data_IF_705104342234
#
_entry.id   IF_705104342234
#
_cell.length_a   1.000
_cell.length_b   1.000
_cell.length_c   1.000
_cell.angle_alpha   90.00
_cell.angle_beta   90.00
_cell.angle_gamma   90.00
#
_symmetry.space_group_name_H-M   'P 1'
#
loop_
_entity.id
_entity.type
_entity.pdbx_description
1 polymer ?
#
# COMPACT_ATOMS: atom_id res chain seq x y z
N UNK A 1 4.52 2.83 10.20
CA UNK A 1 4.30 4.08 9.81
C UNK A 1 2.86 3.73 9.68
N UNK A 2 2.41 4.49 10.24
CA UNK A 2 0.58 4.77 10.70
C UNK A 2 0.09 5.53 9.47
N UNK A 3 -0.63 4.15 8.60
CA UNK A 3 -1.16 5.15 7.22
C UNK A 3 -2.70 5.67 7.97
N UNK A 4 -3.04 7.26 8.19
CA UNK A 4 -4.59 7.79 8.12
C UNK A 4 -5.23 8.25 7.14
N UNK A 5 -4.55 8.36 6.35
CA UNK A 5 -5.33 8.96 4.87
C UNK A 5 -4.95 8.02 3.55
N UNK A 6 -5.67 8.56 2.65
CA UNK A 6 -5.71 8.01 1.11
C UNK A 6 -4.30 8.54 0.45
N UNK A 7 -3.99 9.92 0.90
CA UNK A 7 -3.06 10.20 0.48
C UNK A 7 -1.34 9.57 1.00
N UNK A 8 -1.53 9.44 2.11
CA UNK A 8 -0.64 8.73 2.71
C UNK A 8 -0.42 7.50 1.83
N UNK A 9 -1.68 6.69 2.39
CA UNK A 9 -1.59 5.14 1.14
C UNK A 9 -0.95 5.42 -0.21
N UNK A 10 -1.24 5.90 -0.62
CA UNK A 10 -1.08 6.78 -2.25
C UNK A 10 0.47 7.00 -2.51
N UNK A 11 1.36 8.03 -1.50
CA UNK A 11 2.35 8.15 -1.20
C UNK A 11 3.31 6.82 -1.08
N UNK A 12 2.98 5.81 -0.24
CA UNK A 12 3.54 4.62 0.05
C UNK A 12 3.50 3.89 -1.12
N UNK A 13 2.85 3.74 -1.54
CA UNK A 13 2.57 2.77 -2.66
C UNK A 13 3.22 3.42 -4.27
N UNK A 14 3.31 4.55 -3.89
CA UNK A 14 4.00 5.03 -5.19
C UNK A 14 5.36 5.15 -4.81
N UNK A 15 6.03 5.39 -3.58
CA UNK A 15 7.58 5.08 -3.03
C UNK A 15 7.58 3.55 -3.37
N UNK A 16 6.86 2.54 -2.84
CA UNK A 16 7.26 0.86 -3.21
C UNK A 16 7.39 0.66 -4.81
N UNK A 17 6.49 0.95 -5.35
CA UNK A 17 6.27 1.26 -6.98
C UNK A 17 7.71 1.74 -7.51
N UNK A 18 8.47 2.72 -6.90
CA UNK A 18 9.67 3.66 -7.43
C UNK A 18 10.75 2.54 -7.31
N UNK A 19 11.03 2.38 -5.65
CA UNK A 19 11.64 1.27 -5.42
C UNK A 19 11.90 -0.34 -5.92
N UNK A 20 10.88 -0.66 -6.83
CA UNK A 20 10.30 -1.77 -7.47
C UNK A 20 11.03 -1.60 -9.41
N UNK A 21 11.59 -0.12 -9.54
CA UNK A 21 11.49 0.45 -10.46
C UNK A 21 10.64 0.39 -11.65
N UNK A 22 9.56 0.02 -11.49
CA UNK A 22 8.35 -0.38 -12.01
C UNK A 22 7.94 1.33 -13.09
N UNK A 23 7.52 1.81 -13.68
CA UNK A 23 6.72 2.36 -14.54
C UNK A 23 5.33 2.46 -13.83
N UNK A 24 4.65 3.76 -13.95
CA UNK A 24 2.95 3.50 -13.67
C UNK A 24 2.09 2.39 -14.95
N UNK A 25 2.67 2.68 -15.95
CA UNK A 25 2.42 1.86 -17.48
C UNK A 25 2.48 0.67 -16.90
N UNK A 26 3.42 0.20 -16.85
CA UNK A 26 3.97 -1.46 -16.24
C UNK A 26 3.22 -2.07 -15.14
N UNK A 27 2.93 -1.09 -14.29
CA UNK A 27 2.11 -1.74 -13.36
C UNK A 27 0.64 -1.46 -13.51
N UNK A 28 0.60 -0.65 -14.53
CA UNK A 28 -1.05 -0.80 -14.89
C UNK A 28 -1.08 -2.01 -15.25
N UNK A 29 -0.08 -2.11 -16.58
CA UNK A 29 -0.38 -3.80 -17.56
C UNK A 29 -0.46 -4.67 -16.95
N UNK A 30 0.10 -4.58 -15.74
CA UNK A 30 -0.14 -6.21 -14.84
C UNK A 30 -1.13 -6.63 -14.49
N UNK A 31 -1.90 -5.77 -14.08
CA UNK A 31 -2.98 -5.79 -13.49
C UNK A 31 -4.23 -5.64 -14.45
N UNK A 32 -4.28 -5.35 -16.02
CA UNK A 32 -5.11 -4.95 -16.95
C UNK A 32 -5.78 -3.53 -16.94
N UNK A 33 -5.10 -2.43 -16.31
CA UNK A 33 -5.78 -1.29 -15.71
C UNK A 33 -5.23 -0.45 -16.64
N UNK A 34 -5.51 0.87 -16.77
CA UNK A 34 -4.87 2.35 -17.97
C UNK A 34 -3.76 2.84 -17.25
N UNK A 35 -2.87 3.42 -17.52
CA UNK A 35 -1.28 3.90 -17.00
C UNK A 35 -2.52 5.41 -16.22
N UNK A 36 -3.02 6.35 -16.62
CA UNK A 36 -3.96 7.13 -16.20
C UNK A 36 -4.40 6.80 -14.77
N UNK A 37 -5.04 5.10 -14.61
CA UNK A 37 -6.00 4.76 -13.20
C UNK A 37 -4.70 5.16 -12.21
N UNK A 38 -3.50 4.41 -12.47
CA UNK A 38 -2.52 4.30 -11.25
C UNK A 38 -1.93 5.82 -11.15
N UNK A 39 -1.95 7.03 -12.23
CA UNK A 39 -1.67 7.95 -12.16
C UNK A 39 -2.57 9.10 -11.32
N UNK A 40 -3.94 8.41 -10.94
CA UNK A 40 -5.52 9.17 -10.83
C UNK A 40 -4.76 9.01 -9.36
N UNK A 41 -4.74 7.16 -9.05
CA UNK A 41 -4.43 7.10 -7.63
C UNK A 41 -3.29 7.42 -6.80
N UNK A 42 -2.20 7.94 -7.40
CA UNK A 42 -1.20 8.46 -7.13
C UNK A 42 -0.60 9.87 -6.38
N UNK A 43 -1.60 10.64 -7.35
CA UNK A 43 -2.06 12.26 -7.38
C UNK A 43 -3.17 12.11 -6.71
N UNK A 44 -4.24 11.77 -6.62
CA UNK A 44 -5.81 12.00 -6.47
C UNK A 44 -6.69 11.00 -5.88
N UNK A 45 -6.18 10.22 -4.56
CA UNK A 45 -6.78 8.89 -4.11
C UNK A 45 -7.98 8.80 -3.40
N UNK A 46 -8.92 10.41 -2.96
CA UNK A 46 -9.68 10.31 -2.45
C UNK A 46 -11.20 9.65 -3.34
N UNK A 47 -11.14 9.89 -4.75
CA UNK A 47 -12.04 8.97 -5.20
C UNK A 47 -11.64 7.57 -5.92
N UNK A 48 -10.60 6.73 -4.92
CA UNK A 48 -10.31 5.47 -5.62
C UNK A 48 -10.90 4.56 -4.99
N UNK A 49 -11.58 3.25 -5.89
CA UNK A 49 -12.44 2.46 -5.66
C UNK A 49 -11.34 1.29 -5.13
N UNK A 50 -11.74 0.74 -3.63
CA UNK A 50 -11.19 0.01 -3.41
C UNK A 50 -10.76 -1.78 -4.16
N UNK A 51 -11.60 -2.03 -5.07
CA UNK A 51 -11.29 -2.72 -5.71
C UNK A 51 -9.95 -2.10 -7.14
N UNK A 52 -9.55 -0.89 -6.99
CA UNK A 52 -8.81 -0.41 -7.59
C UNK A 52 -7.39 -0.57 -6.96
N UNK A 53 -7.47 0.01 -5.34
CA UNK A 53 -6.26 0.04 -4.49
C UNK A 53 -6.21 -1.70 -3.75
N UNK A 54 -6.56 -2.71 -4.72
CA UNK A 54 -6.65 -4.06 -3.83
C UNK A 54 -5.40 -4.61 -5.44
N UNK A 55 -6.28 -4.23 -6.73
CA UNK A 55 -5.41 -4.67 -7.82
C UNK A 55 -3.76 -4.05 -7.90
N UNK A 56 -3.76 -2.44 -7.00
CA UNK A 56 -2.33 -1.99 -7.58
C UNK A 56 -1.74 -2.89 -5.79
N UNK A 57 -2.36 -3.07 -5.02
CA UNK A 57 -1.70 -4.22 -4.16
C UNK A 57 -0.82 -5.58 -4.71
N UNK A 58 -1.69 -5.86 -5.31
CA UNK A 58 -1.39 -7.38 -5.81
C UNK A 58 -0.05 -6.96 -6.81
N UNK A 59 -0.14 -5.74 -8.11
CA UNK A 59 0.49 -5.79 -8.84
C UNK A 59 1.99 -5.40 -8.42
N UNK A 60 2.08 -4.68 -7.05
CA UNK A 60 3.05 -4.24 -5.94
C UNK A 60 3.60 -5.66 -5.11
N UNK A 61 2.70 -6.87 -5.19
CA UNK A 61 3.49 -7.98 -4.17
C UNK A 61 3.34 -7.15 -2.66
N UNK A 62 2.15 -6.80 -2.45
CA UNK A 62 2.16 -6.31 -1.06
C UNK A 62 0.40 -6.84 -0.60
N UNK A 63 0.23 -6.92 0.85
CA UNK A 63 -0.81 -6.58 1.67
C UNK A 63 -1.12 -5.82 2.52
N UNK A 64 -2.45 -5.90 2.71
CA UNK A 64 -3.24 -4.84 3.51
C UNK A 64 -3.39 -5.45 4.83
N UNK A 65 -2.92 -4.94 6.10
CA UNK A 65 -2.82 -4.97 7.29
C UNK A 65 -3.59 -3.71 8.16
N UNK A 66 -4.71 -4.26 8.77
CA UNK A 66 -5.95 -3.59 9.85
C UNK A 66 -5.00 -3.81 11.58
N UNK A 67 -4.17 -2.28 11.93
CA UNK A 67 -4.37 -2.76 13.33
C UNK A 67 -4.91 -1.79 13.97
N UNK A 68 -4.83 -2.20 15.35
CA UNK A 68 -5.68 -0.72 16.39
C UNK A 68 -4.34 0.43 16.43
N UNK A 69 -4.97 1.87 16.50
CA UNK A 69 -3.91 2.79 16.75
C UNK A 69 -3.10 2.29 17.45
N UNK A 70 -3.15 2.29 18.96
CA UNK A 70 -2.33 2.41 19.75
C UNK A 70 -1.85 1.39 20.54
N UNK A 71 -1.88 0.37 19.61
CA UNK A 71 -1.01 -1.41 19.78
C UNK A 71 0.17 -0.93 19.28
N UNK A 72 0.93 -0.83 20.24
CA UNK A 72 2.43 -0.56 20.46
C UNK A 72 2.96 -1.97 20.09
N UNK A 73 3.77 -2.80 18.92
CA UNK A 73 3.93 -3.62 18.36
C UNK A 73 5.00 -4.17 19.40
N UNK A 74 5.46 -3.51 20.55
CA UNK A 74 6.49 -3.49 20.98
C UNK A 74 6.47 -4.30 21.88
N UNK A 75 4.96 -4.32 22.67
CA UNK A 75 4.26 -5.21 23.68
C UNK A 75 3.97 -7.10 23.86
N UNK A 76 4.59 -7.49 22.38
CA UNK A 76 4.33 -9.09 22.25
C UNK A 76 5.81 -9.49 21.51
N UNK A 77 6.96 -9.44 21.97
CA UNK A 77 7.79 -10.07 22.75
C UNK A 77 8.66 -9.74 23.63
N UNK A 78 8.58 -10.24 24.78
CA UNK A 78 9.99 -10.51 25.79
C UNK A 78 8.90 -11.26 26.94
N UNK A 79 8.39 -12.37 27.06
CA UNK A 79 8.24 -13.59 27.83
C UNK A 79 8.01 -14.84 27.00
N UNK A 80 8.80 -15.45 26.53
CA UNK A 80 9.24 -16.70 26.30
C UNK A 80 10.37 -17.16 26.81
N UNK A 81 10.35 -17.51 27.40
CA UNK A 81 12.10 -18.22 28.14
C UNK A 81 11.90 -18.32 30.05
N UNK A 82 12.01 -19.15 30.58
CA UNK A 82 12.54 -19.19 31.99
C UNK A 82 11.79 -18.51 33.04
N UNK A 83 11.23 -19.02 33.59
CA UNK A 83 11.36 -20.26 34.49
C UNK A 83 10.24 -21.36 35.00
#
# INVERSE_FOLDING_TARGET
MNITSAKMLASALRNERKKRKLSQSKTAEAIGLKQSTVSEFENYPDGTRLETLFKLLAALDLELQITPRDSNPQEKSSWDQEW
#
